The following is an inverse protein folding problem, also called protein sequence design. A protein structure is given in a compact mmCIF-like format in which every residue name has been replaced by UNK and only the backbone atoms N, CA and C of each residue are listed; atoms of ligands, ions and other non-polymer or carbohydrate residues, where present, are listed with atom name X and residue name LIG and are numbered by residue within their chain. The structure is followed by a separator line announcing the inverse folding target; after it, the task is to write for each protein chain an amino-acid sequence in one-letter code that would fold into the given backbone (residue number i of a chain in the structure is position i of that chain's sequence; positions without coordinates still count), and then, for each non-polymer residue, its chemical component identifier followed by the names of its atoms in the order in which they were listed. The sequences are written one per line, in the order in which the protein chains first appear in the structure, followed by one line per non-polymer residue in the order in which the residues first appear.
data_IF_181892129140
#
_entry.id   IF_181892129140
#
_cell.length_a   1.000
_cell.length_b   1.000
_cell.length_c   1.000
_cell.angle_alpha   90.00
_cell.angle_beta   90.00
_cell.angle_gamma   90.00
#
_symmetry.space_group_name_H-M   'P 1'
#
loop_
_entity.id
_entity.type
_entity.pdbx_description
1 polymer ?
#
# COMPACT_ATOMS: atom_id res chain seq x y z
N UNK A 1 4.54 -1.42 6.13
CA UNK A 1 4.55 0.26 5.54
C UNK A 1 6.12 1.00 4.84
N UNK A 2 7.16 0.86 6.18
CA UNK A 2 7.83 1.51 5.33
C UNK A 2 9.15 0.66 4.74
N UNK A 3 8.89 0.14 4.00
CA UNK A 3 9.39 -0.69 2.76
C UNK A 3 8.73 -0.46 1.45
N UNK A 4 7.55 -0.21 1.25
CA UNK A 4 6.50 0.23 0.42
C UNK A 4 6.88 1.81 0.19
N UNK A 5 6.93 2.13 1.32
CA UNK A 5 6.95 4.16 1.03
C UNK A 5 8.43 3.79 0.24
N UNK A 6 9.54 3.25 1.11
CA UNK A 6 10.97 4.00 0.37
C UNK A 6 10.99 3.50 -1.06
N UNK A 7 10.28 2.50 -1.47
CA UNK A 7 10.36 1.45 -2.53
C UNK A 7 9.50 2.79 -3.94
N UNK A 8 8.28 2.97 -3.09
CA UNK A 8 7.71 4.37 -4.03
C UNK A 8 8.25 5.48 -4.09
N UNK A 9 8.79 6.02 -3.27
CA UNK A 9 9.64 7.20 -3.54
C UNK A 9 11.13 6.71 -4.77
N UNK A 10 11.72 5.54 -3.92
CA UNK A 10 13.20 5.33 -5.24
C UNK A 10 12.25 5.29 -6.63
N UNK A 11 11.01 5.15 -7.10
CA UNK A 11 10.95 4.83 -8.20
C UNK A 11 10.58 6.71 -8.95
N UNK A 12 10.39 7.56 -7.68
CA UNK A 12 10.32 9.09 -8.48
C UNK A 12 11.87 9.35 -8.60
N UNK A 13 12.47 8.08 -8.39
CA UNK A 13 14.35 9.23 -9.03
C UNK A 13 14.63 7.75 -9.79
N UNK A 14 14.41 6.69 -10.43
CA UNK A 14 14.47 5.44 -11.13
C UNK A 14 14.60 6.04 -12.59
N UNK A 15 15.47 5.58 -13.65
CA UNK A 15 14.57 5.55 -14.54
C UNK A 15 13.59 4.57 -15.30
N UNK A 16 12.36 4.58 -15.38
CA UNK A 16 11.64 4.35 -15.48
C UNK A 16 11.77 2.71 -16.09
N UNK A 17 12.50 2.32 -17.01
CA UNK A 17 12.90 0.94 -18.04
C UNK A 17 14.03 0.59 -17.36
N UNK A 18 14.64 0.81 -15.91
CA UNK A 18 15.59 0.10 -15.37
C UNK A 18 15.55 -0.85 -15.06
N UNK A 19 16.67 -1.90 -14.57
CA UNK A 19 16.63 -2.72 -14.50
C UNK A 19 16.32 -2.87 -12.73
N UNK A 20 16.44 -1.66 -12.31
CA UNK A 20 16.22 -1.10 -10.29
C UNK A 20 14.44 -0.46 -10.49
N UNK A 21 14.27 0.23 -11.18
CA UNK A 21 12.75 0.38 -11.38
C UNK A 21 12.00 -0.75 -11.31
N UNK A 22 12.49 -2.10 -12.04
CA UNK A 22 11.55 -2.96 -12.39
C UNK A 22 11.75 -3.73 -11.32
N UNK A 23 12.38 -4.06 -10.57
CA UNK A 23 12.39 -4.63 -9.24
C UNK A 23 11.45 -3.96 -8.42
N UNK A 24 12.24 -2.70 -7.55
CA UNK A 24 11.44 -1.63 -7.05
C UNK A 24 9.94 -1.63 -7.46
N UNK A 25 9.77 -2.14 -8.64
CA UNK A 25 8.06 -1.85 -8.85
C UNK A 25 8.02 -3.32 -8.28
N UNK A 26 8.33 -4.61 -8.36
CA UNK A 26 8.00 -5.44 -7.35
C UNK A 26 7.99 -5.76 -6.40
N UNK A 27 9.22 -5.00 -5.78
CA UNK A 27 9.06 -4.79 -4.15
C UNK A 27 7.55 -3.93 -3.82
N UNK A 28 6.83 -3.07 -4.61
CA UNK A 28 6.27 -2.28 -4.26
C UNK A 28 4.68 -3.43 -4.30
N UNK A 29 4.82 -3.99 -5.78
CA UNK A 29 3.48 -4.93 -5.47
C UNK A 29 3.31 -5.98 -4.20
N UNK A 30 4.55 -6.68 -4.14
CA UNK A 30 4.72 -7.42 -2.62
C UNK A 30 4.03 -7.03 -1.36
N UNK A 31 4.84 -5.41 -1.31
CA UNK A 31 4.88 -4.40 -0.18
C UNK A 31 3.49 -4.36 -0.09
N UNK A 32 2.37 -3.67 -1.19
CA UNK A 32 0.93 -3.67 -1.19
C UNK A 32 0.29 -4.91 -0.49
N UNK A 33 0.60 -5.89 -1.20
CA UNK A 33 -0.27 -7.29 -0.68
C UNK A 33 0.07 -7.31 0.99
N UNK A 34 1.36 -7.31 1.19
CA UNK A 34 1.58 -7.33 2.73
C UNK A 34 0.75 -6.43 3.56
N UNK A 35 0.54 -5.08 3.20
CA UNK A 35 -0.03 -4.12 3.26
C UNK A 35 -1.60 -4.34 3.95
N UNK A 36 -1.96 -5.02 2.82
CA UNK A 36 -3.73 -5.60 2.57
C UNK A 36 -3.90 -6.55 3.70
N UNK A 37 -2.78 -7.65 4.60
CA UNK A 37 -3.48 -8.05 5.88
C UNK A 37 -3.10 -7.61 7.07
N UNK A 38 -3.29 -6.22 6.69
CA UNK A 38 -3.19 -5.51 8.39
C UNK A 38 -4.60 -4.65 8.35
N UNK A 39 -5.56 -4.84 7.53
CA UNK A 39 -6.86 -4.13 6.97
C UNK A 39 -8.10 -5.32 8.36
N UNK A 40 -8.26 -3.93 8.64
CA UNK A 40 -9.43 -5.09 10.45
C UNK A 40 -10.52 -5.32 9.26
N UNK A 41 -11.29 -6.29 10.08
CA UNK A 41 -12.38 -7.29 9.70
C UNK A 41 -13.52 -6.17 9.30
N UNK A 42 -13.76 -5.11 10.40
CA UNK A 42 -14.89 -4.11 10.50
C UNK A 42 -14.61 -2.88 9.97
N UNK A 43 -13.61 -3.07 8.82
CA UNK A 43 -12.65 -1.84 7.84
C UNK A 43 -11.59 -1.00 8.99
N UNK A 44 -10.97 -0.16 8.06
CA UNK A 44 -9.72 1.03 8.12
C UNK A 44 -8.68 -0.10 8.54
N UNK A 45 -7.15 0.37 9.11
CA UNK A 45 -6.09 -0.21 9.89
C UNK A 45 -6.00 0.12 11.09
N UNK A 46 -4.80 -0.39 11.49
CA UNK A 46 -4.62 -1.17 13.10
C UNK A 46 -3.29 -1.47 13.30
N UNK A 47 -2.13 -0.87 14.20
CA UNK A 47 -0.63 -1.34 14.23
C UNK A 47 -0.80 -3.11 14.21
N UNK A 48 -2.10 -3.29 15.22
CA UNK A 48 -1.58 -5.06 15.54
C UNK A 48 -2.97 -5.70 14.58
N UNK A 49 -3.04 -4.66 13.61
CA UNK A 49 -4.28 -5.84 12.94
C UNK A 49 -5.86 -5.96 14.01
N UNK A 50 -6.22 -7.45 13.99
CA UNK A 50 -7.45 -7.99 14.74
C UNK A 50 -7.06 -8.19 16.29
N UNK A 51 -5.72 -7.85 16.39
CA UNK A 51 -5.39 -7.91 18.14
C UNK A 51 -5.85 -6.55 18.64
N UNK A 52 -6.29 -5.42 17.92
CA UNK A 52 -6.18 -4.08 18.18
C UNK A 52 -8.26 -4.00 18.37
N UNK A 53 -8.85 -3.70 19.19
CA UNK A 53 -10.33 -3.82 19.21
C UNK A 53 -11.18 -2.59 18.50
N UNK A 54 -9.95 -1.80 17.66
CA UNK A 54 -10.65 -1.11 17.10
C UNK A 54 -9.43 -0.21 15.59
N UNK A 55 -9.84 0.11 14.79
CA UNK A 55 -9.14 0.86 14.08
C UNK A 55 -8.70 2.45 14.60
N UNK A 56 -7.46 2.48 14.03
CA UNK A 56 -6.87 3.82 14.28
C UNK A 56 -7.19 4.85 12.64
N UNK A 57 -7.98 5.92 12.88
CA UNK A 57 -8.77 6.95 11.94
C UNK A 57 -7.26 7.24 10.95
N UNK A 58 -6.24 7.84 12.03
CA UNK A 58 -5.09 8.09 11.63
C UNK A 58 -4.25 7.22 10.87
N UNK A 59 -3.91 6.44 11.25
CA UNK A 59 -3.18 4.85 10.34
C UNK A 59 -4.04 4.81 9.50
N UNK A 60 -5.33 4.72 9.33
CA UNK A 60 -6.02 3.87 8.51
C UNK A 60 -5.34 5.05 7.32
N UNK A 61 -5.84 6.38 7.19
CA UNK A 61 -5.99 7.59 6.07
C UNK A 61 -4.17 7.28 5.43
N UNK A 62 -3.15 7.40 6.41
CA UNK A 62 -1.99 7.44 6.35
C UNK A 62 -2.05 5.99 5.14
N UNK A 63 -2.25 4.41 5.74
CA UNK A 63 -2.02 3.61 4.38
C UNK A 63 -3.07 3.91 3.55
N UNK A 64 -3.85 4.34 3.23
CA UNK A 64 -4.79 4.48 2.14
C UNK A 64 -4.18 5.26 1.38
N UNK A 65 -3.71 6.55 1.88
CA UNK A 65 -3.00 6.99 1.20
C UNK A 65 -1.47 6.42 -0.08
N UNK A 66 -0.86 5.77 0.42
CA UNK A 66 -0.01 4.92 0.36
C UNK A 66 0.27 4.04 -0.52
N UNK A 67 -1.11 2.97 -0.30
CA UNK A 67 -1.80 2.04 -0.76
C UNK A 67 -2.60 2.53 -2.47
N UNK A 68 -2.91 3.53 -2.09
CA UNK A 68 -3.84 4.23 -3.53
C UNK A 68 -2.02 4.67 -4.64
N UNK A 69 -1.39 5.19 -4.06
CA UNK A 69 -0.19 5.02 -4.77
C UNK A 69 0.46 4.19 -5.65
N UNK A 70 0.66 3.46 -4.38
CA UNK A 70 1.01 1.64 -5.04
C UNK A 70 0.21 1.05 -6.02
N UNK A 71 -0.87 1.17 -5.78
CA UNK A 71 -2.13 0.80 -6.83
C UNK A 71 -1.81 1.30 -8.09
N UNK A 72 -1.97 2.41 -8.15
CA UNK A 72 -1.74 3.33 -9.37
C UNK A 72 0.06 2.73 -10.07
N UNK A 73 0.71 2.52 -9.30
CA UNK A 73 2.27 2.40 -9.81
C UNK A 73 2.36 1.23 -10.76
N UNK A 74 1.73 -0.03 -9.85
CA UNK A 74 1.77 -1.20 -10.50
C UNK A 74 0.71 -1.99 -11.25
N UNK A 75 -0.89 -0.85 -11.25
CA UNK A 75 -1.95 -1.50 -12.32
C UNK A 75 -2.22 0.16 -13.12
N UNK A 76 -1.79 0.67 -13.29
CA UNK A 76 -2.17 2.05 -14.44
C UNK A 76 -3.16 2.74 -13.19
N UNK A 77 -4.39 2.72 -14.38
CA UNK A 77 -5.65 3.24 -14.35
C UNK A 77 -6.65 2.50 -14.06
N UNK A 78 -6.14 1.31 -13.55
CA UNK A 78 -6.99 0.36 -13.25
C UNK A 78 -8.16 1.12 -11.76
N UNK A 79 -9.30 0.14 -11.93
CA UNK A 79 -10.03 0.54 -10.37
C UNK A 79 -9.47 -0.07 -9.32
N UNK A 80 -9.55 0.72 -8.01
CA UNK A 80 -9.34 0.38 -6.41
C UNK A 80 -9.69 -1.13 -6.52
N UNK A 81 -8.98 -2.11 -6.20
CA UNK A 81 -9.71 -2.84 -5.42
C UNK A 81 -10.82 -2.54 -4.53
N UNK A 82 -11.53 -3.81 -3.79
CA UNK A 82 -12.59 -3.32 -2.72
C UNK A 82 -11.65 -3.05 -1.51
N UNK A 83 -10.49 -4.04 -1.29
CA UNK A 83 -10.01 -4.07 0.10
C UNK A 83 -9.48 -2.67 0.37
N UNK A 84 -9.25 -1.60 -0.65
CA UNK A 84 -8.81 -0.64 -0.62
C UNK A 84 -10.25 0.64 -0.03
N UNK A 85 -11.39 0.64 -0.82
CA UNK A 85 -12.95 0.80 -0.19
C UNK A 85 -13.31 0.59 1.13
N UNK A 86 -13.04 -0.58 1.70
CA UNK A 86 -13.06 -1.16 2.94
C UNK A 86 -12.51 -0.29 3.91
N UNK A 87 -11.09 0.15 3.45
CA UNK A 87 -10.66 0.59 4.53
C UNK A 87 -10.70 1.96 4.79
N UNK A 88 -11.90 2.69 4.12
CA UNK A 88 -12.04 4.33 4.00
C UNK A 88 -13.73 4.31 4.66
#
# INVERSE_FOLDING_TARGET
MARLATNLLALTFLEPTSTAAIIAKDHVARGFTRQLQYVHPTGGFSAFGVADPSSSTWLTAFCVRYLRKAYRTISGDAPYPPAIHRAE
#
